data_IF_451996334376
#
_entry.id   IF_451996334376
#
_cell.length_a   1.000
_cell.length_b   1.000
_cell.length_c   1.000
_cell.angle_alpha   90.00
_cell.angle_beta   90.00
_cell.angle_gamma   90.00
#
_symmetry.space_group_name_H-M   'P 1'
#
loop_
_entity.id
_entity.type
_entity.pdbx_description
1 polymer ?
#
# COMPACT_ATOMS: atom_id res chain seq x y z
N UNK A 1 6.77 9.88 -20.92
CA UNK A 1 5.46 9.32 -21.70
C UNK A 1 4.94 10.69 -22.48
N UNK A 2 4.51 11.25 -21.63
CA UNK A 2 3.76 12.52 -21.91
C UNK A 2 5.12 13.86 -22.39
N UNK A 3 5.75 14.39 -22.05
CA UNK A 3 6.90 14.89 -23.22
C UNK A 3 7.79 14.51 -24.41
N UNK A 4 7.63 13.45 -24.36
CA UNK A 4 7.67 12.79 -24.89
C UNK A 4 6.79 13.13 -26.92
N UNK A 5 5.39 12.89 -26.38
CA UNK A 5 4.42 13.03 -27.04
C UNK A 5 4.49 14.33 -27.30
N UNK A 6 4.50 15.57 -26.41
CA UNK A 6 4.68 16.76 -26.90
C UNK A 6 6.14 17.09 -27.76
N UNK A 7 6.94 16.65 -27.38
CA UNK A 7 8.32 16.89 -28.31
C UNK A 7 7.94 16.35 -30.12
N UNK A 8 7.25 15.02 -30.19
CA UNK A 8 6.71 14.54 -31.30
C UNK A 8 5.63 15.03 -32.47
N UNK A 9 5.27 15.96 -31.36
CA UNK A 9 3.93 16.48 -32.42
C UNK A 9 4.51 17.78 -32.52
N UNK A 10 3.38 17.95 -34.17
CA UNK A 10 4.06 19.35 -35.58
C UNK A 10 3.38 20.26 -34.61
N UNK A 11 3.57 21.16 -33.76
CA UNK A 11 2.25 22.27 -33.18
C UNK A 11 2.78 23.12 -34.62
N UNK A 12 1.58 23.99 -34.20
CA UNK A 12 0.98 24.92 -35.49
C UNK A 12 1.61 25.92 -35.26
N UNK A 13 1.61 27.23 -35.42
CA UNK A 13 1.91 28.56 -34.80
C UNK A 13 0.79 28.95 -34.05
N UNK A 14 -0.74 28.77 -34.43
CA UNK A 14 -1.57 29.21 -34.13
C UNK A 14 -2.61 28.04 -32.96
N UNK A 15 -1.93 27.55 -32.70
CA UNK A 15 -2.61 25.83 -31.73
C UNK A 15 -3.38 26.46 -30.58
N UNK A 16 -4.27 25.95 -29.80
CA UNK A 16 -4.92 26.11 -28.79
C UNK A 16 -4.49 24.51 -27.63
N UNK A 17 -4.61 25.52 -26.58
CA UNK A 17 -3.98 24.37 -25.47
C UNK A 17 -4.83 24.29 -24.41
N UNK A 18 -5.64 23.53 -24.12
CA UNK A 18 -6.13 23.35 -22.90
C UNK A 18 -6.24 21.73 -22.03
N UNK A 19 -6.23 22.32 -21.09
CA UNK A 19 -6.17 21.09 -20.07
C UNK A 19 -7.72 20.28 -19.26
N UNK A 20 -8.25 19.30 -19.77
CA UNK A 20 -9.60 18.89 -19.22
C UNK A 20 -9.38 17.92 -17.95
N UNK A 21 -10.09 18.61 -16.71
CA UNK A 21 -10.27 17.70 -15.84
C UNK A 21 -11.51 16.64 -15.72
N UNK A 22 -11.94 15.91 -14.94
CA UNK A 22 -13.10 14.96 -14.56
C UNK A 22 -13.42 15.48 -13.45
N UNK A 23 -14.51 15.56 -13.48
CA UNK A 23 -14.68 15.83 -12.20
C UNK A 23 -15.75 14.43 -11.03
N UNK A 24 -14.46 14.63 -10.03
CA UNK A 24 -15.04 13.08 -9.10
C UNK A 24 -15.24 11.85 -9.85
N UNK A 25 -14.54 11.66 -11.16
CA UNK A 25 -14.80 10.38 -11.94
C UNK A 25 -14.81 8.77 -11.03
N UNK A 26 -14.16 8.34 -9.96
CA UNK A 26 -14.78 7.43 -9.41
C UNK A 26 -16.32 7.70 -8.94
N UNK A 27 -16.55 8.40 -8.42
CA UNK A 27 -18.24 8.59 -7.80
C UNK A 27 -19.02 8.60 -8.78
N UNK A 28 -18.65 8.91 -9.96
CA UNK A 28 -19.56 9.47 -11.35
C UNK A 28 -19.91 8.03 -12.24
N UNK A 29 -18.62 7.63 -12.05
CA UNK A 29 -18.88 6.13 -13.31
C UNK A 29 -19.96 5.00 -12.85
N UNK A 30 -20.56 4.41 -13.53
CA UNK A 30 -21.41 3.46 -12.99
C UNK A 30 -20.77 1.93 -13.00
N UNK A 31 -21.72 1.40 -11.96
CA UNK A 31 -20.62 -0.05 -12.19
C UNK A 31 -21.04 -0.35 -13.38
N UNK A 32 -22.54 -0.63 -14.10
CA UNK A 32 -22.39 -0.79 -15.20
C UNK A 32 -22.00 -0.25 -16.70
N UNK A 33 -22.29 0.84 -17.04
CA UNK A 33 -21.07 1.36 -17.75
C UNK A 33 -19.54 1.21 -17.59
N UNK A 34 -18.80 0.98 -16.58
CA UNK A 34 -17.76 0.14 -16.56
C UNK A 34 -17.43 -0.86 -17.50
N UNK A 35 -18.27 -2.04 -16.76
CA UNK A 35 -19.13 -3.36 -16.95
C UNK A 35 -18.59 -3.24 -18.36
N UNK A 36 -19.87 -2.31 -18.91
CA UNK A 36 -20.04 -2.23 -20.46
C UNK A 36 -18.66 -2.22 -21.37
N UNK A 37 -18.32 -1.11 -21.03
CA UNK A 37 -16.86 -0.72 -21.74
C UNK A 37 -15.74 -1.62 -21.68
N UNK A 38 -15.35 -2.80 -20.34
CA UNK A 38 -14.44 -3.67 -20.51
C UNK A 38 -15.65 -4.86 -21.15
N UNK A 39 -16.83 -5.16 -21.36
CA UNK A 39 -16.86 -6.07 -22.22
C UNK A 39 -17.03 -5.94 -23.65
N UNK A 40 -16.86 -4.10 -24.00
CA UNK A 40 -16.92 -3.66 -25.71
C UNK A 40 -15.37 -4.31 -25.64
N UNK A 41 -14.43 -3.88 -24.67
CA UNK A 41 -12.83 -3.72 -24.92
C UNK A 41 -12.41 -5.46 -25.50
N UNK A 42 -12.95 -5.94 -24.03
CA UNK A 42 -12.52 -7.76 -24.80
C UNK A 42 -12.79 -8.17 -25.51
N UNK A 43 -14.18 -8.05 -26.40
CA UNK A 43 -14.93 -8.28 -27.29
C UNK A 43 -14.53 -8.04 -28.65
N UNK A 44 -14.26 -7.12 -28.69
CA UNK A 44 -12.91 -6.37 -29.68
C UNK A 44 -11.49 -6.72 -29.72
N UNK A 45 -10.81 -7.37 -28.73
CA UNK A 45 -9.49 -7.68 -28.30
C UNK A 45 -9.15 -9.18 -28.20
N UNK A 46 -10.76 -9.93 -28.38
CA UNK A 46 -10.42 -11.27 -27.89
C UNK A 46 -9.31 -12.15 -28.36
N UNK A 47 -8.71 -11.77 -29.59
CA UNK A 47 -7.91 -12.55 -30.44
C UNK A 47 -6.54 -12.10 -29.93
N UNK A 48 -5.87 -11.11 -29.15
CA UNK A 48 -4.87 -10.42 -28.50
C UNK A 48 -4.51 -11.11 -27.00
N UNK A 49 -5.51 -11.12 -26.53
CA UNK A 49 -5.57 -10.76 -25.03
C UNK A 49 -5.65 -12.46 -24.46
N UNK A 50 -4.63 -12.52 -23.49
CA UNK A 50 -4.52 -14.16 -23.01
C UNK A 50 -5.62 -14.00 -21.80
N UNK A 51 -6.68 -14.80 -22.23
CA UNK A 51 -8.04 -14.51 -20.79
C UNK A 51 -7.57 -15.92 -19.71
N UNK A 52 -6.34 -16.74 -19.73
CA UNK A 52 -6.06 -17.83 -19.02
C UNK A 52 -6.95 -19.10 -19.18
N UNK A 53 -7.48 -19.19 -20.01
CA UNK A 53 -8.85 -19.89 -19.53
C UNK A 53 -9.76 -19.52 -19.56
N UNK A 54 -10.21 -18.40 -19.15
CA UNK A 54 -11.60 -17.59 -18.70
C UNK A 54 -12.30 -17.98 -20.01
N UNK A 55 -13.54 -17.48 -20.78
CA UNK A 55 -14.46 -17.27 -21.28
C UNK A 55 -14.70 -15.24 -21.16
N UNK A 56 -15.14 -14.64 -21.77
CA UNK A 56 -15.34 -13.27 -21.45
C UNK A 56 -16.42 -12.99 -20.91
N UNK A 57 -17.67 -14.10 -20.64
CA UNK A 57 -18.68 -14.26 -20.10
C UNK A 57 -18.06 -14.46 -18.45
N UNK A 58 -16.91 -15.51 -18.69
CA UNK A 58 -16.88 -15.76 -17.09
C UNK A 58 -15.60 -14.36 -16.54
N UNK A 59 -14.92 -13.72 -17.11
CA UNK A 59 -14.85 -12.55 -16.80
C UNK A 59 -15.35 -11.86 -16.27
N UNK A 60 -16.60 -11.01 -17.34
CA UNK A 60 -17.71 -10.02 -16.14
C UNK A 60 -18.43 -10.84 -15.69
N UNK A 61 -18.67 -12.13 -15.21
CA UNK A 61 -19.15 -13.08 -14.00
C UNK A 61 -18.59 -12.45 -12.96
N UNK A 62 -17.06 -13.12 -12.58
CA UNK A 62 -16.10 -12.18 -11.98
C UNK A 62 -16.29 -10.87 -11.11
N UNK A 63 -16.00 -10.39 -12.52
CA UNK A 63 -15.62 -8.53 -12.32
C UNK A 63 -17.39 -7.93 -11.78
N UNK A 64 -18.07 -8.53 -12.34
CA UNK A 64 -19.56 -8.04 -11.19
C UNK A 64 -19.67 -8.84 -10.07
N UNK A 65 -19.24 -9.89 -9.59
CA UNK A 65 -19.21 -10.63 -8.26
C UNK A 65 -18.12 -9.28 -7.46
N UNK A 66 -17.54 -9.01 -8.02
CA UNK A 66 -15.92 -7.55 -7.35
C UNK A 66 -16.80 -6.44 -7.35
N UNK A 67 -17.82 -6.23 -7.77
CA UNK A 67 -18.63 -4.88 -8.03
C UNK A 67 -19.74 -4.78 -7.45
N UNK A 68 -20.52 -5.82 -7.12
CA UNK A 68 -21.48 -6.30 -6.27
C UNK A 68 -21.36 -6.04 -4.27
N UNK A 69 -20.16 -6.68 -4.03
CA UNK A 69 -19.36 -6.95 -2.94
C UNK A 69 -18.88 -5.66 -2.21
N UNK A 70 -19.27 -4.85 -2.32
CA UNK A 70 -19.16 -3.24 -2.16
C UNK A 70 -19.91 -3.27 -0.95
N UNK A 71 -19.50 -3.19 0.53
CA UNK A 71 -19.72 -3.05 1.96
C UNK A 71 -18.87 -2.41 2.64
N UNK A 72 -19.24 -1.40 3.09
CA UNK A 72 -18.56 -0.53 4.43
C UNK A 72 -19.27 -0.55 5.30
N UNK A 73 -18.44 0.13 6.82
CA UNK A 73 -18.77 -0.12 7.74
C UNK A 73 -19.02 1.00 8.47
N UNK A 74 -19.57 2.14 8.64
CA UNK A 74 -19.83 3.73 9.43
C UNK A 74 -21.03 3.62 10.46
N UNK A 75 -20.67 4.59 11.46
CA UNK A 75 -21.01 4.41 12.78
C UNK A 75 -21.63 2.84 13.33
N UNK A 76 -21.47 2.08 13.11
CA UNK A 76 -21.80 0.55 13.47
C UNK A 76 -22.92 0.28 12.96
N UNK A 77 -23.24 1.07 11.11
CA UNK A 77 -24.22 0.59 10.43
C UNK A 77 -23.62 0.10 9.14
N UNK A 78 -23.91 -1.05 8.85
CA UNK A 78 -23.68 -1.64 6.90
C UNK A 78 -24.12 -0.71 5.93
N UNK A 79 -23.33 -0.36 4.98
CA UNK A 79 -23.92 0.44 3.88
C UNK A 79 -23.48 -0.45 2.95
N UNK A 80 -23.93 -0.30 1.75
CA UNK A 80 -23.49 -0.78 0.45
C UNK A 80 -23.61 0.56 -0.86
N UNK A 81 -22.35 0.29 -1.13
CA UNK A 81 -22.32 1.43 -1.99
C UNK A 81 -23.09 1.40 -3.61
N UNK A 82 -24.23 2.06 -4.12
CA UNK A 82 -25.17 1.75 -5.16
C UNK A 82 -24.55 2.10 -6.23
N UNK A 83 -23.59 3.06 -5.69
CA UNK A 83 -23.30 3.97 -7.45
C UNK A 83 -21.48 4.14 -6.91
N UNK A 84 -20.54 4.18 -8.13
CA UNK A 84 -19.82 4.44 -8.39
C UNK A 84 -18.70 3.66 -8.04
N UNK A 85 -16.84 3.52 -8.51
CA UNK A 85 -16.43 2.86 -8.21
C UNK A 85 -15.80 3.22 -6.90
N UNK A 86 -15.29 2.04 -6.22
CA UNK A 86 -14.77 2.26 -4.51
C UNK A 86 -13.53 2.65 -4.77
N UNK A 87 -13.27 3.84 -4.21
CA UNK A 87 -11.85 4.28 -4.27
C UNK A 87 -11.26 3.44 -3.03
N UNK A 88 -10.03 2.89 -3.78
CA UNK A 88 -9.08 1.50 -2.79
C UNK A 88 -9.34 0.27 -3.84
N UNK A 89 -10.90 -0.28 -4.42
CA UNK A 89 -10.49 -1.24 -5.30
C UNK A 89 -9.68 -1.27 -5.99
N UNK A 90 -9.02 -2.17 -6.21
CA UNK A 90 -7.91 -2.61 -7.03
C UNK A 90 -8.04 -2.70 -8.46
N UNK A 91 -9.64 -3.01 -8.74
CA UNK A 91 -10.09 -2.89 -9.80
C UNK A 91 -10.67 -1.40 -10.67
N UNK A 92 -11.13 -0.69 -9.62
CA UNK A 92 -11.20 1.18 -10.09
C UNK A 92 -10.47 1.47 -11.28
N UNK A 93 -9.40 1.80 -10.69
CA UNK A 93 -8.56 2.42 -12.02
C UNK A 93 -8.87 1.89 -13.27
N UNK A 94 -8.61 0.62 -13.24
CA UNK A 94 -8.67 -0.07 -14.60
C UNK A 94 -10.00 -0.26 -15.47
N UNK A 95 -10.87 -0.13 -14.41
CA UNK A 95 -12.70 0.35 -15.00
C UNK A 95 -12.71 1.72 -15.11
N UNK A 96 -12.38 2.60 -14.40
CA UNK A 96 -12.23 3.96 -14.81
C UNK A 96 -11.71 4.24 -15.94
N UNK A 97 -10.22 4.03 -16.49
CA UNK A 97 -9.57 3.63 -17.64
C UNK A 97 -10.03 3.48 -18.94
N UNK A 98 -10.98 2.33 -18.65
CA UNK A 98 -11.83 1.78 -19.67
C UNK A 98 -13.30 2.59 -20.05
N UNK A 99 -13.94 2.87 -19.25
CA UNK A 99 -14.68 3.53 -19.12
C UNK A 99 -14.77 5.17 -19.59
N UNK A 100 -13.52 5.96 -19.67
CA UNK A 100 -12.72 7.21 -20.20
C UNK A 100 -12.88 6.88 -21.19
N UNK A 101 -11.81 5.58 -21.99
CA UNK A 101 -11.33 5.35 -23.32
C UNK A 101 -12.92 5.60 -24.31
N UNK A 102 -14.14 4.87 -23.95
CA UNK A 102 -15.79 5.62 -24.31
C UNK A 102 -15.84 6.76 -23.99
N UNK A 103 -15.43 7.65 -23.40
CA UNK A 103 -15.83 9.09 -23.01
C UNK A 103 -14.77 9.81 -24.03
N UNK A 104 -13.55 9.73 -24.72
CA UNK A 104 -12.76 10.31 -25.15
C UNK A 104 -13.23 9.98 -26.84
N UNK A 105 -13.73 9.01 -27.02
CA UNK A 105 -13.43 8.12 -28.27
C UNK A 105 -14.12 9.46 -29.53
N UNK A 106 -15.10 9.92 -29.02
CA UNK A 106 -15.93 11.03 -30.36
C UNK A 106 -14.82 12.27 -30.11
N UNK A 107 -14.44 12.77 -29.30
CA UNK A 107 -13.44 13.71 -29.24
C UNK A 107 -11.88 13.55 -30.22
N UNK A 108 -11.67 12.40 -30.35
CA UNK A 108 -10.44 11.38 -30.48
C UNK A 108 -10.49 11.14 -32.08
N UNK A 109 -11.80 10.95 -32.78
CA UNK A 109 -12.25 11.04 -33.93
C UNK A 109 -12.18 12.45 -34.52
N UNK A 110 -12.28 13.94 -34.06
CA UNK A 110 -11.79 14.71 -34.37
C UNK A 110 -10.49 15.04 -34.64
N UNK A 111 -9.28 14.19 -34.18
CA UNK A 111 -8.08 14.24 -34.67
C UNK A 111 -6.72 15.35 -34.30
N UNK A 112 -7.46 16.03 -32.83
CA UNK A 112 -6.55 16.85 -31.77
C UNK A 112 -4.99 16.72 -32.14
N UNK A 113 -4.59 17.54 -32.26
CA UNK A 113 -2.95 17.36 -32.42
C UNK A 113 -2.15 16.46 -31.88
N UNK A 114 -2.36 17.01 -30.34
CA UNK A 114 -2.24 16.22 -29.56
C UNK A 114 -3.27 15.73 -28.42
N UNK A 115 -3.41 14.72 -28.15
CA UNK A 115 -4.56 14.36 -27.26
C UNK A 115 -3.66 13.15 -26.12
N UNK A 116 -3.30 13.55 -24.42
CA UNK A 116 -3.15 12.73 -23.69
C UNK A 116 -3.82 12.84 -22.20
N UNK A 117 -3.90 11.15 -21.76
CA UNK A 117 -5.12 11.45 -20.62
C UNK A 117 -4.39 10.90 -19.68
N UNK A 118 -3.97 11.12 -18.16
CA UNK A 118 -4.01 10.84 -17.24
C UNK A 118 -4.46 9.76 -16.29
N UNK A 119 -5.48 9.19 -16.17
CA UNK A 119 -6.59 8.70 -15.37
C UNK A 119 -7.81 10.09 -15.70
N UNK A 120 -7.90 10.83 -15.17
CA UNK A 120 -8.77 11.79 -14.66
C UNK A 120 -7.85 13.39 -15.90
N UNK A 121 -6.90 13.66 -15.62
CA UNK A 121 -6.53 14.49 -16.33
C UNK A 121 -5.76 14.62 -17.46
N UNK A 122 -6.80 15.78 -18.62
CA UNK A 122 -6.53 15.34 -20.03
C UNK A 122 -5.53 16.10 -20.19
N UNK A 123 -4.77 16.67 -21.19
CA UNK A 123 -4.26 17.47 -21.81
C UNK A 123 -4.29 17.57 -23.44
N UNK A 124 -4.88 18.30 -23.91
CA UNK A 124 -5.42 18.64 -25.56
C UNK A 124 -4.81 20.12 -26.04
N UNK A 125 -4.32 19.64 -27.42
CA UNK A 125 -4.31 20.57 -28.26
C UNK A 125 -4.48 20.44 -29.62
N UNK A 126 -5.29 21.41 -29.91
CA UNK A 126 -5.97 21.50 -31.33
C UNK A 126 -5.36 23.13 -32.04
N UNK A 127 -5.68 23.01 -33.75
CA UNK A 127 -5.42 23.31 -34.48
C UNK A 127 -6.08 25.04 -34.59
N UNK A 128 -7.62 24.83 -33.96
CA UNK A 128 -8.24 25.87 -33.73
C UNK A 128 -9.03 25.68 -31.93
N UNK A 129 -9.32 27.32 -32.12
CA UNK A 129 -10.42 27.20 -30.61
C UNK A 129 -11.77 26.39 -30.98
N UNK A 130 -12.05 26.48 -31.78
CA UNK A 130 -13.48 26.07 -32.59
C UNK A 130 -13.67 24.41 -32.12
N UNK A 131 -12.32 23.65 -32.69
CA UNK A 131 -12.24 22.24 -32.69
C UNK A 131 -11.88 21.39 -31.05
N UNK A 132 -11.08 22.80 -30.22
CA UNK A 132 -11.46 22.73 -29.31
C UNK A 132 -12.12 22.43 -27.56
N UNK A 133 -13.32 23.51 -28.53
CA UNK A 133 -14.82 23.71 -27.67
C UNK A 133 -15.58 22.57 -28.32
N UNK A 134 -15.32 21.73 -29.72
CA UNK A 134 -16.17 20.94 -30.05
C UNK A 134 -15.70 19.76 -29.60
N UNK A 135 -14.16 19.24 -29.33
CA UNK A 135 -13.74 18.08 -28.39
C UNK A 135 -14.52 18.11 -27.12
N UNK A 136 -14.27 19.04 -26.00
CA UNK A 136 -14.46 19.73 -25.16
C UNK A 136 -16.29 19.21 -24.74
N UNK A 137 -17.18 19.74 -25.88
CA UNK A 137 -18.55 19.67 -25.95
C UNK A 137 -19.08 17.98 -26.04
N UNK A 138 -17.88 17.18 -26.74
CA UNK A 138 -18.21 16.14 -27.57
C UNK A 138 -18.38 14.92 -26.10
N UNK A 139 -17.53 15.43 -25.25
CA UNK A 139 -16.95 14.42 -24.23
C UNK A 139 -17.82 14.82 -23.13
N UNK A 140 -18.36 15.94 -22.66
CA UNK A 140 -19.44 16.08 -21.75
C UNK A 140 -20.66 15.58 -21.80
N UNK A 141 -21.41 15.31 -23.77
CA UNK A 141 -22.17 14.82 -23.86
C UNK A 141 -22.20 13.45 -24.01
N UNK A 142 -21.57 12.75 -23.90
CA UNK A 142 -21.25 11.00 -23.53
C UNK A 142 -22.19 10.87 -22.75
N UNK A 143 -22.00 11.50 -21.08
CA UNK A 143 -22.96 11.03 -20.12
C UNK A 143 -23.28 12.22 -19.26
N UNK A 144 -24.82 11.52 -18.69
CA UNK A 144 -25.74 12.52 -17.87
C UNK A 144 -24.58 13.06 -16.77
N UNK A 145 -23.97 11.71 -16.03
CA UNK A 145 -22.94 11.89 -14.62
C UNK A 145 -21.38 12.48 -14.75
N UNK A 146 -20.83 12.29 -15.71
CA UNK A 146 -19.50 12.63 -16.28
C UNK A 146 -19.44 13.90 -16.28
N UNK A 147 -18.62 14.93 -16.14
CA UNK A 147 -18.71 16.47 -16.56
C UNK A 147 -17.26 16.95 -16.47
N UNK A 148 -16.82 17.10 -17.61
CA UNK A 148 -15.35 17.82 -17.27
C UNK A 148 -15.18 18.98 -17.14
N UNK A 149 -14.08 19.65 -16.63
CA UNK A 149 -14.10 20.99 -16.77
C UNK A 149 -13.06 21.26 -17.14
N UNK A 150 -12.38 22.67 -17.63
CA UNK A 150 -12.00 22.98 -18.63
C UNK A 150 -10.77 24.00 -18.31
N UNK A 151 -9.16 23.59 -18.05
CA UNK A 151 -8.36 25.19 -17.15
C UNK A 151 -7.72 25.70 -19.04
N UNK A 152 -7.60 26.96 -18.82
CA UNK A 152 -6.81 27.72 -20.01
C UNK A 152 -5.79 28.22 -19.06
N UNK A 153 -4.36 28.09 -20.29
CA UNK A 153 -3.32 29.26 -19.98
C UNK A 153 -3.09 30.02 -18.97
N UNK A 154 -2.80 30.49 -17.85
CA UNK A 154 -2.74 31.41 -16.68
C UNK A 154 -0.86 32.47 -17.02
N UNK A 155 -1.38 33.34 -17.70
CA UNK A 155 -0.05 34.23 -18.39
C UNK A 155 0.70 33.41 -18.86
N UNK A 156 -0.01 32.74 -20.03
CA UNK A 156 0.81 31.64 -20.91
C UNK A 156 1.16 30.33 -20.47
N UNK A 157 0.77 30.41 -19.23
CA UNK A 157 1.43 28.72 -18.61
C UNK A 157 0.37 27.70 -18.48
N UNK A 158 -0.02 26.84 -18.54
CA UNK A 158 -1.01 25.46 -18.04
C UNK A 158 -0.43 24.68 -17.24
N UNK A 159 -0.91 24.12 -16.22
CA UNK A 159 -0.21 23.25 -15.88
C UNK A 159 -1.07 21.84 -15.81
N UNK A 160 -0.11 20.56 -16.12
CA UNK A 160 -0.42 19.11 -16.07
C UNK A 160 0.21 18.34 -15.75
N UNK A 161 -0.33 17.15 -14.91
CA UNK A 161 0.63 16.62 -13.95
C UNK A 161 1.69 17.38 -12.73
N UNK A 162 3.10 16.87 -13.30
CA UNK A 162 3.94 17.79 -12.55
C UNK A 162 5.25 19.04 -13.30
N UNK A 163 4.20 18.80 -14.53
CA UNK A 163 4.85 20.19 -15.86
C UNK A 163 3.89 21.41 -15.46
N UNK A 164 4.44 22.42 -15.95
CA UNK A 164 3.72 23.62 -16.58
C UNK A 164 4.19 24.17 -17.99
N UNK A 165 3.39 24.06 -18.90
CA UNK A 165 3.39 23.87 -20.77
C UNK A 165 3.26 25.47 -20.86
N UNK A 166 4.25 26.25 -21.25
CA UNK A 166 3.94 27.07 -21.92
C UNK A 166 4.25 26.96 -23.71
N UNK A 167 3.36 27.72 -24.74
CA UNK A 167 3.46 27.49 -26.37
C UNK A 167 3.56 28.98 -26.80
N UNK A 168 4.18 29.50 -27.44
CA UNK A 168 4.36 30.25 -28.03
C UNK A 168 4.85 30.26 -29.60
N UNK A 169 4.11 30.62 -30.98
CA UNK A 169 4.54 30.60 -32.15
C UNK A 169 5.33 29.23 -32.28
N UNK A 170 4.79 28.12 -32.04
CA UNK A 170 4.69 26.93 -32.72
C UNK A 170 6.20 26.15 -31.83
N UNK A 171 6.51 26.74 -30.98
CA UNK A 171 7.53 26.27 -29.74
C UNK A 171 6.81 26.44 -28.21
N UNK A 172 7.46 25.58 -27.79
CA UNK A 172 7.03 25.13 -26.04
C UNK A 172 7.81 25.08 -25.07
N UNK A 173 7.67 25.69 -24.32
CA UNK A 173 8.66 25.53 -23.00
C UNK A 173 8.09 25.00 -21.98
N UNK A 174 8.56 24.28 -20.55
CA UNK A 174 7.98 23.34 -20.12
C UNK A 174 8.96 23.74 -18.61
N UNK A 175 8.16 23.74 -17.50
CA UNK A 175 8.93 24.06 -16.14
C UNK A 175 8.54 22.83 -15.11
N UNK A 176 9.06 22.46 -14.27
CA UNK A 176 8.63 21.81 -13.14
C UNK A 176 7.46 22.72 -12.25
N UNK A 177 6.20 21.62 -11.62
CA UNK A 177 5.34 22.16 -11.88
C UNK A 177 5.11 21.54 -10.03
N UNK A 178 4.22 21.95 -9.45
CA UNK A 178 3.53 21.60 -7.94
C UNK A 178 2.14 22.32 -7.86
N UNK A 179 1.31 21.60 -7.39
CA UNK A 179 0.19 21.99 -7.22
C UNK A 179 0.11 22.51 -6.08
N UNK A 180 -0.68 23.41 -5.99
CA UNK A 180 -0.67 24.37 -4.92
C UNK A 180 -1.00 24.07 -3.25
N UNK A 181 -2.24 23.13 -3.78
CA UNK A 181 -2.51 21.82 -2.62
C UNK A 181 -1.88 20.83 -2.33
N UNK A 182 -0.25 20.67 -2.57
CA UNK A 182 0.90 20.05 -2.13
C UNK A 182 1.69 20.16 -1.54
N UNK A 183 1.17 19.62 0.03
CA UNK A 183 2.03 19.43 0.88
C UNK A 183 3.95 20.18 0.98
N UNK A 184 4.19 19.47 0.10
CA UNK A 184 5.53 18.99 -0.39
C UNK A 184 5.85 18.19 0.98
N UNK A 185 5.43 17.78 1.44
CA UNK A 185 6.00 16.55 2.21
C UNK A 185 7.06 15.22 1.60
N UNK A 186 8.03 15.30 1.86
CA UNK A 186 9.02 14.37 1.31
C UNK A 186 9.43 13.74 2.57
N UNK A 187 9.69 12.20 2.64
CA UNK A 187 11.01 11.70 3.57
C UNK A 187 11.70 12.14 4.66
N UNK A 188 11.33 12.82 5.72
CA UNK A 188 12.06 14.01 6.54
C UNK A 188 13.46 13.93 6.48
N UNK A 189 14.89 14.46 6.65
CA UNK A 189 15.74 13.92 6.98
C UNK A 189 16.27 12.94 8.22
N UNK A 190 15.53 13.78 9.26
CA UNK A 190 15.57 13.04 10.73
C UNK A 190 14.73 12.04 10.51
N UNK A 191 14.17 11.33 9.91
CA UNK A 191 13.29 10.11 9.70
C UNK A 191 14.60 8.83 10.17
N UNK A 192 14.20 7.46 10.58
CA UNK A 192 14.49 6.56 10.92
C UNK A 192 14.14 5.75 9.56
N UNK A 193 14.72 6.91 8.27
CA UNK A 193 15.03 5.60 7.39
C UNK A 193 16.59 5.57 6.75
N UNK A 194 16.90 4.58 6.31
CA UNK A 194 18.12 4.34 5.44
C UNK A 194 18.65 5.97 5.05
N UNK A 195 19.74 6.55 5.13
CA UNK A 195 20.13 7.95 4.73
C UNK A 195 20.87 7.57 3.24
N UNK A 196 20.62 6.53 2.63
CA UNK A 196 20.88 6.14 1.16
C UNK A 196 19.63 6.43 0.62
N UNK A 197 18.11 5.93 1.22
CA UNK A 197 16.69 6.16 0.70
C UNK A 197 16.72 7.85 0.87
N UNK A 198 16.67 8.12 1.71
CA UNK A 198 16.56 9.71 1.92
C UNK A 198 17.33 10.32 1.10
N UNK A 199 18.67 10.17 0.63
CA UNK A 199 19.30 10.85 -0.59
C UNK A 199 19.03 10.99 -1.70
N UNK A 200 18.59 9.53 -2.24
CA UNK A 200 17.70 9.23 -3.18
C UNK A 200 16.57 9.39 -3.80
N UNK A 201 15.16 9.54 -2.70
CA UNK A 201 13.86 10.14 -2.92
C UNK A 201 14.35 12.06 -2.87
N UNK A 202 15.32 12.85 -2.12
CA UNK A 202 15.86 14.23 -2.65
C UNK A 202 16.82 14.71 -4.34
N UNK A 203 17.36 13.12 -4.57
CA UNK A 203 18.22 13.37 -5.53
C UNK A 203 17.30 13.12 -6.78
N UNK A 204 15.92 12.20 -6.52
CA UNK A 204 15.27 12.15 -8.41
C UNK A 204 14.35 13.45 -7.30
N UNK A 205 13.79 13.81 -6.83
CA UNK A 205 13.42 15.17 -7.12
C UNK A 205 14.14 16.17 -7.74
N UNK A 206 15.47 16.65 -7.11
CA UNK A 206 16.37 17.61 -8.50
C UNK A 206 16.37 16.91 -9.74
N UNK A 207 16.68 15.92 -10.19
CA UNK A 207 16.48 15.25 -11.26
C UNK A 207 14.97 15.66 -11.96
N UNK A 208 14.72 15.02 -11.31
CA UNK A 208 12.90 15.19 -12.01
C UNK A 208 13.16 17.08 -12.06
N UNK A 209 12.94 17.68 -11.13
CA UNK A 209 12.97 19.55 -11.60
C UNK A 209 13.71 19.53 -12.50
N UNK A 210 14.84 19.14 -13.14
CA UNK A 210 15.72 19.60 -14.23
C UNK A 210 15.23 18.69 -15.50
N UNK A 211 14.93 17.38 -15.57
CA UNK A 211 14.68 16.67 -16.43
C UNK A 211 13.91 17.37 -17.42
N UNK A 212 12.16 17.67 -16.73
CA UNK A 212 11.51 17.98 -17.18
C UNK A 212 11.16 19.30 -17.61
N UNK A 213 12.35 20.45 -17.89
CA UNK A 213 12.78 21.65 -17.85
C UNK A 213 13.46 21.96 -19.59
N UNK A 214 12.55 22.61 -20.31
CA UNK A 214 13.30 23.21 -21.74
C UNK A 214 14.24 24.06 -21.36
N UNK A 215 13.97 24.83 -21.09
CA UNK A 215 15.51 26.27 -20.96
C UNK A 215 16.02 26.35 -19.42
N UNK A 216 17.51 27.62 -20.06
CA UNK A 216 17.86 27.94 -18.77
C UNK A 216 17.25 28.24 -17.60
N UNK A 217 16.35 29.27 -17.95
CA UNK A 217 15.85 30.25 -17.10
C UNK A 217 14.40 29.34 -16.07
N UNK A 218 13.84 28.41 -16.92
CA UNK A 218 13.08 27.34 -16.48
C UNK A 218 13.46 26.40 -15.82
N UNK A 219 14.71 26.10 -15.61
CA UNK A 219 15.58 24.64 -15.10
C UNK A 219 15.91 25.75 -13.75
N UNK A 220 16.45 26.66 -13.91
CA UNK A 220 16.59 27.61 -12.67
C UNK A 220 15.82 27.66 -11.83
N UNK A 221 14.42 28.33 -12.33
CA UNK A 221 13.45 28.20 -11.32
C UNK A 221 12.76 27.18 -10.69
N UNK A 222 12.83 26.04 -11.22
CA UNK A 222 12.67 24.73 -10.78
C UNK A 222 13.62 24.27 -9.87
N UNK A 223 15.26 24.28 -9.87
CA UNK A 223 15.68 24.43 -8.93
C UNK A 223 16.04 24.83 -7.74
N UNK A 224 15.15 26.34 -8.24
CA UNK A 224 14.87 27.26 -6.33
C UNK A 224 13.77 26.58 -5.88
N UNK A 225 12.54 26.45 -6.88
CA UNK A 225 11.34 25.39 -6.11
C UNK A 225 11.91 24.11 -5.51
N UNK A 226 13.09 23.58 -5.51
CA UNK A 226 13.81 22.16 -5.36
C UNK A 226 14.32 22.38 -3.99
N UNK A 227 15.08 23.37 -4.13
CA UNK A 227 16.17 23.68 -2.62
C UNK A 227 14.86 24.10 -1.66
N UNK A 228 14.21 25.15 -2.24
CA UNK A 228 13.22 25.27 -1.01
C UNK A 228 12.02 24.17 -0.53
N UNK A 229 12.08 22.95 -0.72
CA UNK A 229 11.28 22.09 -0.60
C UNK A 229 11.80 21.38 0.20
N UNK A 230 13.26 20.76 -0.57
CA UNK A 230 14.38 20.29 0.25
C UNK A 230 14.82 20.84 1.58
N UNK A 231 14.95 22.14 1.53
CA UNK A 231 15.33 22.75 3.33
C UNK A 231 14.04 22.52 4.06
N UNK A 232 12.94 22.42 3.55
CA UNK A 232 11.51 22.69 4.65
C UNK A 232 11.67 21.24 4.93
N UNK A 233 12.30 20.43 4.34
CA UNK A 233 12.44 18.68 4.90
C UNK A 233 13.65 18.44 5.77
N UNK A 234 14.19 19.01 5.85
CA UNK A 234 15.56 19.31 6.75
C UNK A 234 16.92 18.90 5.92
N UNK A 235 16.79 19.21 4.50
CA UNK A 235 18.41 18.74 3.78
C UNK A 235 18.89 19.50 3.34
N UNK A 236 19.06 21.27 4.34
CA UNK A 236 19.50 22.10 3.84
C UNK A 236 21.09 21.97 3.67
N UNK A 237 21.86 20.89 4.69
CA UNK A 237 23.04 20.50 4.29
C UNK A 237 23.42 19.69 2.83
N UNK A 238 22.37 18.87 2.61
CA UNK A 238 22.57 18.06 0.95
C UNK A 238 22.66 19.39 -0.20
N UNK A 239 22.15 20.41 0.29
CA UNK A 239 22.22 21.34 -0.92
C UNK A 239 23.55 21.81 -1.48
N UNK A 240 24.62 21.93 -0.34
CA UNK A 240 25.91 22.75 -0.94
C UNK A 240 26.32 21.40 -1.24
N UNK A 241 26.35 20.38 -1.03
CA UNK A 241 27.34 19.20 -1.39
C UNK A 241 26.81 18.49 -2.54
N UNK A 242 25.51 19.08 -3.36
CA UNK A 242 25.24 18.23 -4.80
C UNK A 242 25.80 19.25 -5.79
N UNK A 243 26.59 20.24 -5.77
CA UNK A 243 27.47 20.95 -6.81
C UNK A 243 28.80 19.92 -7.01
N UNK A 244 29.53 19.54 -5.61
CA UNK A 244 30.37 18.79 -5.65
C UNK A 244 30.35 17.12 -6.30
N UNK A 245 29.26 16.61 -6.42
CA UNK A 245 29.08 15.30 -6.90
C UNK A 245 28.48 15.31 -7.68
N UNK A 246 28.36 15.75 -8.90
CA UNK A 246 27.81 16.20 -10.33
C UNK A 246 28.08 15.50 -10.90
N UNK A 247 29.65 15.14 -10.99
CA UNK A 247 30.69 14.43 -11.53
C UNK A 247 30.90 13.06 -11.60
N UNK A 248 30.86 12.82 -10.01
CA UNK A 248 30.99 11.22 -9.30
C UNK A 248 29.92 10.28 -9.68
N UNK A 249 28.77 10.58 -9.96
CA UNK A 249 27.90 9.59 -10.24
C UNK A 249 26.74 9.25 -11.73
N UNK A 250 28.08 9.29 -12.45
CA UNK A 250 28.31 8.44 -13.52
C UNK A 250 28.37 6.80 -13.58
N UNK A 251 28.60 6.40 -12.51
CA UNK A 251 28.78 4.97 -12.49
C UNK A 251 27.88 4.75 -12.71
N UNK A 252 27.89 3.83 -13.77
CA UNK A 252 27.05 3.01 -15.32
C UNK A 252 26.79 1.67 -14.09
N UNK A 253 25.29 1.75 -13.62
CA UNK A 253 24.90 0.33 -13.07
C UNK A 253 24.86 -0.49 -13.88
N UNK A 254 25.68 -1.62 -13.30
CA UNK A 254 25.85 -3.19 -13.76
C UNK A 254 24.55 -3.77 -14.35
N UNK A 255 24.46 -4.11 -15.51
CA UNK A 255 22.94 -4.77 -15.79
C UNK A 255 22.50 -5.82 -15.15
N UNK A 256 23.43 -6.94 -14.44
CA UNK A 256 23.08 -8.14 -14.24
C UNK A 256 22.51 -7.83 -12.52
N UNK A 257 21.87 -7.11 -12.12
CA UNK A 257 21.06 -7.11 -11.19
C UNK A 257 19.69 -7.80 -10.86
N UNK A 258 19.07 -8.25 -12.14
CA UNK A 258 17.64 -9.26 -11.68
C UNK A 258 17.88 -10.14 -10.84
N UNK A 259 18.41 -10.89 -11.03
CA UNK A 259 18.22 -12.09 -10.01
C UNK A 259 18.57 -12.25 -8.48
N UNK A 260 18.93 -11.58 -7.96
CA UNK A 260 19.27 -11.19 -6.90
C UNK A 260 18.26 -11.44 -5.39
N UNK A 261 18.45 -12.51 -4.58
CA UNK A 261 17.48 -13.09 -3.88
C UNK A 261 16.99 -11.88 -2.75
N UNK A 262 16.08 -11.31 -2.31
CA UNK A 262 15.93 -10.76 -1.47
C UNK A 262 15.98 -10.51 0.22
N UNK A 263 16.59 -10.12 0.68
CA UNK A 263 16.74 -10.51 2.41
C UNK A 263 16.12 -9.13 3.21
N UNK A 264 15.12 -9.14 3.86
CA UNK A 264 14.76 -8.54 4.49
C UNK A 264 14.71 -8.16 5.52
N UNK A 265 15.08 -6.93 6.43
CA UNK A 265 15.85 -7.04 7.57
C UNK A 265 15.30 -5.59 8.24
N UNK A 266 14.76 -5.70 9.45
CA UNK A 266 14.08 -3.87 10.07
C UNK A 266 15.39 -2.85 9.96
N UNK A 267 14.91 -2.01 9.46
CA UNK A 267 16.29 -0.94 9.88
C UNK A 267 16.26 -0.26 11.39
N UNK A 268 18.00 -0.37 11.80
CA UNK A 268 17.79 -0.10 12.86
C UNK A 268 19.33 0.72 13.00
N UNK A 269 20.12 1.01 12.41
CA UNK A 269 20.54 2.21 11.82
C UNK A 269 21.42 1.98 10.75
N UNK A 270 22.30 3.38 10.05
CA UNK A 270 23.13 3.04 9.20
C UNK A 270 24.58 2.26 9.31
N UNK A 271 24.83 2.23 10.50
CA UNK A 271 26.21 1.58 11.22
C UNK A 271 26.18 -0.04 11.03
N UNK A 272 24.78 -0.17 11.55
CA UNK A 272 24.29 -1.77 11.91
C UNK A 272 24.10 -2.51 10.09
N UNK A 273 23.91 -1.48 9.29
CA UNK A 273 23.18 -2.01 7.78
C UNK A 273 24.72 -1.61 7.22
N UNK A 274 25.50 -1.23 7.41
CA UNK A 274 26.90 -1.35 6.90
C UNK A 274 27.52 -2.47 7.53
N UNK A 275 27.51 -3.00 8.41
CA UNK A 275 28.43 -4.22 8.88
C UNK A 275 27.77 -5.13 8.56
N UNK A 276 26.27 -5.39 8.38
CA UNK A 276 25.82 -6.33 7.95
C UNK A 276 26.37 -6.30 6.31
N UNK A 277 26.11 -5.18 5.46
CA UNK A 277 26.32 -5.26 3.58
C UNK A 277 28.28 -5.86 4.15
N UNK A 278 28.98 -5.53 5.15
CA UNK A 278 30.04 -5.91 5.07
C UNK A 278 30.44 -7.48 4.82
N UNK A 279 29.85 -8.12 6.16
CA UNK A 279 29.35 -9.53 6.24
C UNK A 279 29.49 -10.02 4.65
N UNK A 280 27.80 -9.45 4.14
CA UNK A 280 27.73 -10.61 3.15
C UNK A 280 28.49 -10.08 1.98
N UNK A 281 29.45 -9.49 1.74
CA UNK A 281 30.69 -9.32 1.10
C UNK A 281 31.57 -9.67 1.52
N UNK A 282 32.25 -10.24 2.95
CA UNK A 282 33.35 -10.91 3.44
C UNK A 282 32.94 -12.89 2.86
N UNK A 283 31.22 -12.87 3.10
CA UNK A 283 30.69 -14.13 2.64
C UNK A 283 30.49 -14.45 1.31
N UNK A 284 30.90 -13.75 0.26
CA UNK A 284 31.00 -13.46 -1.07
C UNK A 284 29.34 -13.03 -1.17
N UNK A 285 28.55 -13.60 -0.40
CA UNK A 285 27.21 -13.91 -0.69
C UNK A 285 26.51 -11.99 -1.33
N UNK A 286 27.20 -11.25 -1.64
CA UNK A 286 26.75 -9.64 -2.05
C UNK A 286 26.48 -9.70 -3.23
N UNK A 287 26.70 -10.74 -4.07
CA UNK A 287 26.31 -10.90 -5.80
C UNK A 287 24.92 -12.06 -5.90
N UNK A 288 24.39 -12.56 -4.71
CA UNK A 288 23.00 -13.69 -5.07
C UNK A 288 22.30 -12.76 -4.12
N UNK A 289 22.72 -12.13 -2.77
CA UNK A 289 21.28 -11.41 -2.08
C UNK A 289 21.28 -10.20 -1.88
N UNK A 290 20.62 -9.36 -1.60
CA UNK A 290 20.37 -7.89 -2.25
C UNK A 290 19.31 -7.52 -0.59
N UNK A 291 20.01 -7.04 -0.08
CA UNK A 291 19.16 -6.39 1.53
C UNK A 291 18.47 -5.60 1.28
N UNK A 292 16.88 -5.71 1.76
CA UNK A 292 15.96 -4.80 1.86
C UNK A 292 15.55 -4.39 3.09
N UNK A 293 15.39 -2.63 3.64
CA UNK A 293 15.61 -2.45 4.69
C UNK A 293 14.31 -2.40 4.97
N UNK A 294 13.49 -2.68 5.92
CA UNK A 294 11.92 -2.42 6.10
C UNK A 294 12.12 -1.14 7.56
N UNK A 295 12.37 0.25 7.41
CA UNK A 295 11.75 1.21 8.10
C UNK A 295 10.63 0.82 9.53
N UNK A 296 10.91 1.55 10.39
CA UNK A 296 10.27 1.10 11.33
C UNK A 296 8.53 1.49 11.07
N UNK A 297 8.04 1.02 12.41
CA UNK A 297 6.20 1.29 11.75
C UNK A 297 5.95 2.95 12.38
N UNK A 298 5.67 3.19 11.12
CA UNK A 298 5.12 4.88 11.53
C UNK A 298 4.25 5.45 12.25
N UNK A 299 4.09 6.42 12.74
CA UNK A 299 3.28 6.88 14.16
C UNK A 299 1.95 6.63 13.93
N UNK A 300 1.49 6.65 12.70
CA UNK A 300 0.16 6.41 11.95
C UNK A 300 -0.47 4.71 12.37
N UNK A 301 0.46 3.81 12.14
CA UNK A 301 0.66 2.72 12.46
C UNK A 301 0.52 1.80 13.76
N UNK A 302 1.28 3.02 14.58
CA UNK A 302 1.31 3.23 16.21
C UNK A 302 0.60 3.48 17.07
N UNK A 303 0.11 4.98 16.46
CA UNK A 303 -1.12 5.38 17.46
C UNK A 303 -1.98 5.46 16.66
N UNK A 304 -2.76 4.83 15.39
CA UNK A 304 -3.76 4.84 14.72
C UNK A 304 -4.04 3.46 14.94
N UNK A 305 -4.69 2.89 16.22
CA UNK A 305 -5.24 2.04 15.90
C UNK A 305 -6.86 1.68 15.02
N UNK A 306 -6.67 0.89 13.79
CA UNK A 306 -7.62 1.19 13.33
C UNK A 306 -9.17 0.36 14.31
N UNK A 307 -8.68 0.50 15.61
CA UNK A 307 -9.82 -0.74 16.03
C UNK A 307 -10.63 0.80 17.28
N UNK A 308 -11.37 1.53 16.31
CA UNK A 308 -12.29 2.92 16.98
C UNK A 308 -13.37 1.74 17.76
N UNK A 309 -13.45 0.48 17.69
CA UNK A 309 -14.48 -0.63 18.12
C UNK A 309 -13.29 -0.99 19.35
N UNK A 310 -13.04 -0.42 20.59
CA UNK A 310 -13.10 -0.77 21.87
C UNK A 310 -13.98 -2.12 22.24
N UNK A 311 -13.88 -3.46 21.86
CA UNK A 311 -14.21 -4.73 22.00
C UNK A 311 -15.63 -4.64 23.67
N UNK A 312 -16.69 -3.72 23.58
CA UNK A 312 -17.31 -4.58 24.91
C UNK A 312 -17.60 -5.78 24.64
N UNK A 313 -16.88 -6.69 25.46
CA UNK A 313 -17.46 -8.24 25.75
C UNK A 313 -18.63 -8.48 26.01
N UNK A 314 -19.09 -8.88 24.80
CA UNK A 314 -20.45 -9.37 24.32
C UNK A 314 -21.00 -11.00 24.97
N UNK A 315 -19.38 -11.87 25.19
CA UNK A 315 -19.93 -12.82 25.39
C UNK A 315 -20.24 -13.36 27.21
N UNK A 316 -21.34 -14.29 27.40
CA UNK A 316 -21.71 -14.18 28.73
C UNK A 316 -20.61 -14.92 29.44
N UNK A 317 -20.85 -14.81 30.94
CA UNK A 317 -20.11 -15.08 31.58
C UNK A 317 -18.33 -15.48 31.14
N UNK A 318 -17.82 -14.37 30.46
CA UNK A 318 -16.68 -14.45 30.05
C UNK A 318 -15.56 -14.50 30.82
N UNK A 319 -14.52 -16.09 30.93
CA UNK A 319 -13.51 -16.34 31.50
C UNK A 319 -12.59 -15.03 31.65
N UNK A 320 -12.11 -14.50 30.40
CA UNK A 320 -10.91 -13.75 30.39
C UNK A 320 -11.31 -12.26 30.97
N UNK A 321 -12.52 -11.59 30.99
CA UNK A 321 -13.23 -10.44 31.34
C UNK A 321 -12.83 -10.48 33.49
N UNK A 322 -13.20 -11.27 33.99
CA UNK A 322 -12.74 -10.72 35.13
C UNK A 322 -11.60 -10.72 36.33
N UNK A 323 -10.65 -11.77 35.25
CA UNK A 323 -9.38 -11.54 35.64
C UNK A 323 -8.45 -10.71 34.81
N UNK A 324 -8.36 -10.15 33.34
CA UNK A 324 -7.86 -9.33 32.67
C UNK A 324 -8.28 -8.02 32.47
N UNK A 325 -7.71 -7.16 31.63
CA UNK A 325 -7.93 -5.59 31.03
C UNK A 325 -8.81 -5.71 30.80
N UNK A 326 -9.72 -4.68 30.73
CA UNK A 326 -10.93 -4.04 30.09
C UNK A 326 -10.57 -4.22 28.55
N UNK A 327 -11.10 -5.21 27.15
CA UNK A 327 -10.47 -5.72 26.07
C UNK A 327 -9.93 -6.58 25.82
N UNK A 328 -8.95 -7.45 26.70
CA UNK A 328 -8.47 -8.18 26.67
C UNK A 328 -8.75 -9.48 26.20
N UNK A 329 -9.68 -9.86 26.33
CA UNK A 329 -10.53 -10.81 26.67
C UNK A 329 -11.13 -10.86 23.98
N UNK A 330 -10.97 -9.71 23.88
CA UNK A 330 -11.25 -9.27 22.74
C UNK A 330 -9.69 -9.02 21.68
N UNK A 331 -8.46 -9.43 22.35
CA UNK A 331 -8.06 -9.14 21.56
C UNK A 331 -7.31 -10.39 20.45
N UNK A 332 -6.55 -10.29 19.18
CA UNK A 332 -6.23 -11.31 18.87
C UNK A 332 -4.85 -11.34 18.19
N UNK A 333 -4.62 -12.47 17.47
CA UNK A 333 -2.96 -12.58 17.43
C UNK A 333 -2.44 -12.46 18.80
N UNK A 334 -3.22 -13.31 19.63
CA UNK A 334 -2.46 -13.42 21.07
C UNK A 334 -1.84 -14.83 20.91
N UNK A 335 -0.26 -14.43 22.03
CA UNK A 335 0.03 -15.65 23.00
C UNK A 335 -0.50 -15.23 24.46
N UNK A 336 -1.10 -16.78 25.02
CA UNK A 336 -1.80 -16.42 26.02
C UNK A 336 -1.70 -18.19 26.79
N UNK A 337 -1.32 -17.64 28.43
CA UNK A 337 -1.45 -18.55 29.11
C UNK A 337 -2.96 -18.68 29.90
N UNK A 338 -2.96 -20.00 30.20
CA UNK A 338 -4.09 -20.35 30.95
C UNK A 338 -3.37 -21.64 32.20
N UNK A 339 -3.86 -20.89 33.22
CA UNK A 339 -3.16 -21.18 35.00
C UNK A 339 -4.65 -22.31 35.91
N UNK A 340 -4.61 -23.53 35.82
CA UNK A 340 -5.52 -24.43 36.60
C UNK A 340 -5.15 -23.53 38.24
N UNK A 341 -6.10 -23.00 38.95
CA UNK A 341 -5.99 -22.15 40.37
C UNK A 341 -5.83 -23.21 41.69
N UNK A 342 -6.28 -24.48 41.24
CA UNK A 342 -5.99 -25.39 42.00
C UNK A 342 -4.81 -26.50 42.04
N UNK A 343 -3.98 -26.54 41.07
CA UNK A 343 -2.77 -27.17 40.87
C UNK A 343 -1.52 -26.62 40.85
N UNK A 344 -1.84 -25.43 40.04
CA UNK A 344 -0.66 -24.41 39.42
C UNK A 344 -0.31 -24.91 38.12
N UNK A 345 -0.67 -25.96 37.33
CA UNK A 345 -0.27 -26.00 36.24
C UNK A 345 -0.69 -25.36 35.33
N UNK A 346 0.13 -24.91 34.06
CA UNK A 346 -0.06 -23.80 32.88
C UNK A 346 -0.09 -24.51 32.10
N UNK A 347 -0.72 -24.10 30.82
CA UNK A 347 -0.80 -24.47 29.38
C UNK A 347 -1.03 -22.86 28.29
N UNK A 348 0.02 -23.01 27.30
CA UNK A 348 0.34 -22.38 26.72
C UNK A 348 -0.18 -22.17 25.36
N UNK A 349 -0.91 -21.73 24.55
CA UNK A 349 -1.47 -21.41 23.05
C UNK A 349 -1.17 -20.10 22.52
N UNK A 350 -1.39 -20.03 21.10
CA UNK A 350 -1.92 -19.25 20.45
C UNK A 350 -3.61 -18.59 19.71
N UNK A 351 -3.54 -17.42 19.43
CA UNK A 351 -4.84 -17.57 18.30
C UNK A 351 -4.90 -16.30 17.68
N UNK A 352 -4.83 -16.41 16.33
CA UNK A 352 -5.51 -15.09 15.50
C UNK A 352 -6.49 -14.97 15.40
N UNK A 353 -8.06 -15.45 16.32
CA UNK A 353 -9.17 -14.92 16.58
C UNK A 353 -8.98 -14.60 17.84
N UNK A 354 -10.00 -13.72 18.58
CA UNK A 354 -10.38 -13.43 19.29
C UNK A 354 -10.23 -14.12 20.63
N UNK A 355 -9.48 -13.94 21.44
CA UNK A 355 -8.89 -14.72 22.41
C UNK A 355 -10.39 -15.21 23.33
N UNK A 356 -11.41 -14.51 23.70
CA UNK A 356 -12.75 -15.21 24.67
C UNK A 356 -13.18 -16.22 23.40
N UNK A 357 -13.36 -16.20 22.33
CA UNK A 357 -13.82 -17.12 21.34
C UNK A 357 -12.89 -18.38 21.75
N UNK A 358 -11.39 -18.29 21.71
CA UNK A 358 -10.75 -19.60 22.17
C UNK A 358 -10.46 -20.05 23.45
N UNK A 359 -10.77 -19.28 24.56
CA UNK A 359 -10.97 -19.54 25.85
C UNK A 359 -12.15 -20.73 26.50
N UNK A 360 -13.42 -20.26 24.94
CA UNK A 360 -14.89 -21.11 24.74
C UNK A 360 -14.93 -22.14 24.88
N UNK A 361 -13.61 -21.95 23.79
CA UNK A 361 -13.19 -23.86 23.04
C UNK A 361 -12.50 -24.96 24.48
N UNK A 362 -11.53 -24.48 24.82
CA UNK A 362 -10.88 -24.64 25.74
C UNK A 362 -11.74 -25.14 26.76
N UNK A 363 -13.03 -23.88 27.42
CA UNK A 363 -13.79 -24.12 28.78
C UNK A 363 -15.15 -25.20 28.38
N UNK A 364 -15.11 -25.38 27.02
CA UNK A 364 -15.75 -27.08 26.02
C UNK A 364 -15.56 -27.90 26.16
N UNK A 365 -14.21 -28.19 26.00
CA UNK A 365 -12.96 -29.00 25.94
C UNK A 365 -12.85 -29.71 27.93
N UNK A 366 -13.05 -28.52 28.27
CA UNK A 366 -12.79 -29.03 29.69
C UNK A 366 -14.59 -29.46 30.33
N UNK A 367 -15.43 -28.89 30.00
CA UNK A 367 -16.84 -29.60 30.35
C UNK A 367 -17.00 -30.57 30.25
N UNK A 368 -16.71 -31.01 28.92
CA UNK A 368 -17.02 -32.44 28.45
C UNK A 368 -15.54 -33.23 28.59
N UNK A 369 -15.00 -32.71 29.32
CA UNK A 369 -13.73 -33.96 29.86
C UNK A 369 -12.95 -34.83 28.58
N UNK A 370 -12.64 -33.83 27.61
CA UNK A 370 -11.96 -34.18 26.33
C UNK A 370 -10.76 -34.84 26.38
N UNK A 371 -10.27 -36.18 26.38
CA UNK A 371 -9.26 -36.42 26.39
C UNK A 371 -8.02 -36.04 25.32
N UNK A 372 -8.69 -35.13 24.27
CA UNK A 372 -8.15 -34.60 23.34
C UNK A 372 -7.72 -32.89 23.45
N UNK A 373 -8.21 -33.02 24.22
CA UNK A 373 -7.92 -31.27 24.52
C UNK A 373 -7.21 -31.12 26.02
N UNK A 374 -5.96 -30.32 25.67
CA UNK A 374 -5.24 -29.99 26.93
C UNK A 374 -6.11 -29.94 28.97
N UNK A 375 -7.16 -29.06 28.40
CA UNK A 375 -7.65 -28.98 29.85
C UNK A 375 -8.95 -29.91 30.28
N UNK A 376 -9.24 -30.99 29.04
CA UNK A 376 -10.10 -32.09 29.31
C UNK A 376 -9.25 -33.49 30.11
N UNK A 377 -8.11 -33.21 29.42
CA UNK A 377 -6.94 -34.30 29.86
C UNK A 377 -6.65 -34.17 31.32
N UNK A 378 -6.58 -32.62 31.46
CA UNK A 378 -5.93 -32.17 33.37
C UNK A 378 -7.11 -32.59 33.72
N UNK A 379 -8.68 -32.54 33.49
CA UNK A 379 -9.00 -32.35 34.47
C UNK A 379 -9.40 -34.06 34.62
N UNK A 380 -9.28 -34.94 33.60
CA UNK A 380 -9.32 -36.01 34.35
C UNK A 380 -8.30 -36.80 34.85
N UNK A 381 -6.95 -36.34 34.59
CA UNK A 381 -5.95 -37.06 35.53
C UNK A 381 -5.12 -36.20 36.70
N UNK A 382 -5.36 -35.19 36.79
CA UNK A 382 -4.69 -34.47 37.66
C UNK A 382 -6.12 -34.00 38.39
N UNK A 383 -6.98 -33.98 38.57
CA UNK A 383 -8.51 -33.59 39.27
C UNK A 383 -9.00 -34.91 39.34
N UNK A 384 -8.75 -36.10 39.34
CA UNK A 384 -9.89 -37.14 39.05
C UNK A 384 -11.49 -36.57 37.91
N UNK A 385 -11.65 -36.34 37.55
CA UNK A 385 -12.66 -35.18 36.68
C UNK A 385 -13.52 -34.28 37.47
N UNK A 386 -12.97 -33.98 38.77
CA UNK A 386 -13.40 -32.56 39.30
C UNK A 386 -13.63 -31.50 38.62
N UNK A 387 -14.65 -30.47 38.72
CA UNK A 387 -14.15 -29.12 38.02
C UNK A 387 -12.75 -28.64 38.74
N UNK A 388 -12.69 -27.73 37.99
CA UNK A 388 -11.07 -26.39 38.44
C UNK A 388 -11.47 -25.28 37.82
N UNK A 389 -11.48 -24.50 38.38
CA UNK A 389 -11.20 -22.93 37.80
C UNK A 389 -10.20 -22.47 37.34
N UNK A 390 -9.80 -21.69 36.24
CA UNK A 390 -8.76 -21.28 35.33
C UNK A 390 -8.65 -19.60 35.22
N UNK A 391 -7.27 -19.14 35.19
CA UNK A 391 -6.83 -17.40 34.89
C UNK A 391 -6.28 -17.71 33.71
N UNK A 392 -6.50 -16.76 32.99
CA UNK A 392 -6.04 -16.23 31.77
C UNK A 392 -5.31 -14.90 31.66
N UNK A 393 -3.98 -14.77 30.71
CA UNK A 393 -3.13 -13.90 30.88
C UNK A 393 -2.78 -13.98 29.45
N UNK A 394 -2.75 -12.69 28.92
CA UNK A 394 -1.99 -12.20 27.61
C UNK A 394 -0.78 -12.73 27.93
N UNK A 395 0.22 -13.04 27.22
CA UNK A 395 2.05 -13.33 27.51
C UNK A 395 2.24 -12.04 26.23
N UNK A 396 1.97 -11.90 25.29
CA UNK A 396 2.31 -11.23 24.50
C UNK A 396 1.41 -11.14 22.97
N UNK A 397 1.58 -10.06 21.84
CA UNK A 397 0.47 -10.08 20.99
C UNK A 397 1.77 -10.20 19.80
N UNK A 398 1.28 -10.68 18.87
CA UNK A 398 2.11 -10.67 17.27
C UNK A 398 0.84 -11.07 16.46
N UNK A 399 0.46 -9.96 15.44
CA UNK A 399 -0.40 -10.37 14.40
C UNK A 399 0.15 -11.40 13.51
N UNK A 400 1.21 -11.19 13.08
CA UNK A 400 1.87 -12.23 11.88
C UNK A 400 1.43 -13.85 12.67
N UNK A 401 1.19 -14.95 11.63
CA UNK A 401 1.22 -15.87 12.08
C UNK A 401 2.60 -16.74 12.29
N UNK A 402 3.45 -16.58 11.52
CA UNK A 402 4.63 -17.40 11.71
C UNK A 402 5.19 -17.06 12.71
N UNK A 403 5.37 -16.15 13.11
CA UNK A 403 6.18 -14.97 14.43
C UNK A 403 5.79 -15.66 15.73
N UNK A 404 4.25 -15.80 15.44
CA UNK A 404 2.92 -15.64 16.62
C UNK A 404 3.19 -17.53 17.14
N UNK A 405 3.58 -18.08 16.16
CA UNK A 405 3.56 -19.56 16.16
C UNK A 405 5.01 -20.09 16.71
N UNK A 406 6.34 -18.93 16.59
CA UNK A 406 7.63 -19.29 17.14
C UNK A 406 7.90 -18.03 18.28
N UNK A 407 6.89 -17.62 18.95
CA UNK A 407 6.84 -16.64 19.95
C UNK A 407 6.40 -17.84 21.16
N UNK A 408 5.18 -18.35 20.63
CA UNK A 408 4.61 -19.96 21.59
C UNK A 408 5.83 -20.80 21.71
N UNK A 409 6.19 -21.50 20.62
CA UNK A 409 7.49 -22.24 20.74
C UNK A 409 8.20 -21.76 21.52
N UNK A 410 8.97 -20.56 21.71
CA UNK A 410 9.57 -19.95 22.57
C UNK A 410 8.56 -19.77 23.97
N UNK A 411 7.53 -19.62 24.02
CA UNK A 411 7.24 -19.41 25.63
C UNK A 411 6.75 -20.76 26.16
N UNK A 412 6.52 -21.71 25.46
CA UNK A 412 6.65 -23.23 25.63
C UNK A 412 8.29 -23.77 26.29
N UNK A 413 9.00 -23.54 25.41
CA UNK A 413 10.56 -23.94 25.94
C UNK A 413 11.02 -23.15 27.09
N UNK A 414 10.66 -21.86 27.57
CA UNK A 414 10.86 -21.20 28.23
C UNK A 414 10.27 -21.50 29.82
N UNK A 415 9.17 -22.21 29.78
CA UNK A 415 8.32 -22.03 30.64
C UNK A 415 8.10 -23.56 31.17
N UNK A 416 8.19 -24.43 30.73
CA UNK A 416 7.82 -26.02 30.35
C UNK A 416 6.65 -26.42 31.19
N UNK A 417 5.23 -25.89 30.25
CA UNK A 417 4.43 -25.90 30.72
C UNK A 417 3.57 -27.25 30.68
N UNK A 418 3.15 -27.42 31.95
CA UNK A 418 2.49 -29.02 32.25
C UNK A 418 1.63 -29.84 31.55
N UNK A 419 0.79 -28.86 31.17
CA UNK A 419 -0.63 -28.88 30.06
C UNK A 419 -0.05 -29.03 28.68
N UNK A 420 0.62 -28.35 27.81
CA UNK A 420 1.51 -28.61 26.85
C UNK A 420 1.95 -29.50 26.40
N UNK A 421 1.35 -30.54 25.35
CA UNK A 421 1.61 -31.75 24.52
C UNK A 421 3.51 -31.95 24.43
N UNK A 422 4.38 -32.71 24.10
CA UNK A 422 5.65 -32.37 24.10
C UNK A 422 5.70 -32.04 22.44
N UNK A 423 4.78 -33.17 21.64
CA UNK A 423 4.53 -32.93 20.43
C UNK A 423 4.43 -31.58 19.77
N UNK A 424 3.76 -30.10 20.58
CA UNK A 424 3.46 -28.80 20.22
C UNK A 424 4.55 -28.23 19.71
N UNK A 425 5.61 -28.26 19.22
CA UNK A 425 6.77 -27.87 18.97
C UNK A 425 7.97 -28.26 18.44
N UNK A 426 7.94 -29.80 17.93
CA UNK A 426 9.28 -30.68 17.78
C UNK A 426 9.91 -29.80 16.35
N UNK A 427 8.97 -29.50 15.30
CA UNK A 427 10.14 -28.84 13.88
C UNK A 427 10.16 -27.41 14.38
N UNK A 428 9.99 -26.39 14.96
CA UNK A 428 10.18 -25.63 15.01
C UNK A 428 11.61 -25.67 16.41
N UNK A 429 11.70 -25.96 17.18
CA UNK A 429 12.60 -26.24 18.03
C UNK A 429 14.23 -26.99 18.07
N UNK A 430 13.69 -27.87 16.93
CA UNK A 430 15.09 -28.95 16.47
C UNK A 430 15.93 -27.68 15.82
N UNK A 431 14.74 -26.64 14.88
CA UNK A 431 15.75 -26.20 13.92
C UNK A 431 16.51 -25.11 14.74
N UNK A 432 15.82 -24.67 15.68
CA UNK A 432 16.34 -23.23 16.35
C UNK A 432 16.97 -23.26 17.70
N UNK A 433 17.17 -24.69 18.76
CA UNK A 433 17.64 -24.74 19.87
C UNK A 433 19.15 -24.38 19.81
N UNK A 434 19.92 -24.03 18.59
CA UNK A 434 21.43 -23.55 18.82
C UNK A 434 21.07 -21.91 18.88
N UNK A 435 20.36 -21.21 19.01
CA UNK A 435 20.00 -19.81 18.66
C UNK A 435 19.13 -19.58 20.23
N UNK A 436 18.66 -20.69 21.06
CA UNK A 436 17.70 -19.96 21.80
C UNK A 436 19.00 -19.74 22.83
N UNK A 437 20.02 -19.82 23.08
CA UNK A 437 20.50 -20.03 24.22
C UNK A 437 21.23 -18.06 24.36
N UNK A 438 21.21 -17.41 22.93
CA UNK A 438 21.54 -16.47 22.72
C UNK A 438 20.68 -15.06 23.22
N UNK A 439 18.85 -15.87 23.37
CA UNK A 439 17.61 -15.11 23.67
C UNK A 439 17.53 -15.23 25.25
N UNK A 440 17.99 -15.90 25.88
CA UNK A 440 17.82 -15.72 27.69
C UNK A 440 18.93 -15.72 27.80
#
# INVERSE_FOLDING_TARGET
>A
MFLNRLRTTKITENCVVESFDVNALYTNVSNDSAMQAIFELLSEHAGTINLYGFSVSGVMLLLKACLDCNVFRWYGKYFAQIRGLAMGQRLAPTLAIAFMAKIEQPALEYRPLLYCRYIDDCFVICATQAEMDKCFHLMNEQSEHIKLTRDKPINGWLPFLNVQVKMTKGVYWTKWYRKPSSKNILVHFLSAHPTHLKRAVVTNMFRTATKVCSGLAEKEESLVLARQIAASNGYESYISMSKRRREALARKRDPNTTDKIPFYLPFISDEVSTAIRQCLRRSALNKVVSIVEIPPSNLKRQLVRNRMYDRFCITPNCVVCPTGRPGDCMCSGVIYLITCIGCGAEYIGETSRPLCARIREHMDGKGRSRLTTPLGSHRKFQHDGENFEVNVKILAQEPETSARKFLEALWIHAKSPKMNRKEECLSMTRELAPYLDLLF
#
